data_IF_300653670876
#
_entry.id   IF_300653670876
#
_cell.length_a   1.000
_cell.length_b   1.000
_cell.length_c   1.000
_cell.angle_alpha   90.00
_cell.angle_beta   90.00
_cell.angle_gamma   90.00
#
_symmetry.space_group_name_H-M   'P 1'
#
loop_
_entity.id
_entity.type
_entity.pdbx_description
1 polymer ?
#
# COMPACT_ATOMS: atom_id res chain seq x y z
N UNK A 1 -16.05 25.59 6.73
CA UNK A 1 -15.69 25.52 7.96
C UNK A 1 -13.95 26.02 8.11
N UNK A 2 -13.60 26.85 8.55
CA UNK A 2 -12.32 27.03 8.90
C UNK A 2 -11.34 26.06 10.36
N UNK A 3 -11.12 25.34 9.99
CA UNK A 3 -10.07 24.60 10.88
C UNK A 3 -8.73 24.60 11.14
N UNK A 4 -7.92 25.21 12.19
CA UNK A 4 -6.84 25.95 11.46
C UNK A 4 -5.74 24.34 11.78
N UNK A 5 -4.67 24.92 11.68
CA UNK A 5 -3.83 23.89 11.92
C UNK A 5 -3.57 23.22 13.12
N UNK A 6 -3.31 22.05 13.44
CA UNK A 6 -2.79 21.30 14.60
C UNK A 6 -1.31 22.40 14.98
N UNK A 7 -1.42 23.12 16.74
CA UNK A 7 -0.74 23.74 16.92
C UNK A 7 0.90 23.07 17.88
N UNK A 8 1.72 23.20 17.23
CA UNK A 8 3.19 22.50 18.17
C UNK A 8 2.98 21.33 19.07
N UNK A 9 3.64 20.39 19.35
CA UNK A 9 3.32 19.08 20.36
C UNK A 9 3.87 19.68 22.08
N UNK A 10 4.55 20.97 22.13
CA UNK A 10 5.13 21.00 23.02
C UNK A 10 3.89 21.45 23.97
N UNK A 11 3.32 22.65 22.93
CA UNK A 11 1.69 22.43 23.80
C UNK A 11 0.95 21.51 24.45
N UNK A 12 0.68 20.71 23.52
CA UNK A 12 -0.12 19.47 23.86
C UNK A 12 0.60 18.69 25.02
N UNK A 13 1.72 18.63 25.17
CA UNK A 13 2.12 17.85 26.27
C UNK A 13 2.74 18.19 27.08
N UNK A 14 2.62 19.86 27.72
CA UNK A 14 2.73 20.01 28.46
C UNK A 14 2.17 19.73 30.34
N UNK A 15 2.66 19.48 30.77
CA UNK A 15 2.60 18.59 32.45
C UNK A 15 1.69 19.79 33.25
N UNK A 16 1.83 20.86 33.10
CA UNK A 16 1.32 21.85 33.84
C UNK A 16 1.12 23.07 33.07
N UNK A 17 0.29 24.09 33.94
CA UNK A 17 -0.26 25.07 33.15
C UNK A 17 1.10 26.01 33.01
N UNK A 18 1.88 26.02 33.87
CA UNK A 18 3.16 27.15 33.56
C UNK A 18 4.40 26.34 32.80
N UNK A 19 4.46 25.10 32.30
CA UNK A 19 5.16 24.63 31.71
C UNK A 19 4.26 24.83 30.32
N UNK A 20 3.43 24.98 30.13
CA UNK A 20 2.76 25.42 28.44
C UNK A 20 2.47 26.74 28.70
N UNK A 21 2.29 27.88 29.23
CA UNK A 21 2.38 29.29 28.98
C UNK A 21 4.26 29.44 28.73
N UNK A 22 5.03 28.81 29.30
CA UNK A 22 6.81 28.64 28.99
C UNK A 22 6.97 28.33 27.32
N UNK A 23 6.04 27.57 27.26
CA UNK A 23 6.24 26.83 25.82
C UNK A 23 5.57 27.73 24.92
N UNK A 24 3.97 28.48 24.78
CA UNK A 24 3.59 29.34 24.56
C UNK A 24 4.19 30.57 23.93
N UNK A 25 4.72 31.60 24.97
CA UNK A 25 5.60 32.93 24.93
C UNK A 25 6.98 32.08 24.23
N UNK A 26 7.46 30.81 24.36
CA UNK A 26 9.13 30.81 23.17
C UNK A 26 8.16 30.51 21.89
N UNK A 27 6.76 29.91 21.70
CA UNK A 27 6.60 30.43 20.73
C UNK A 27 5.36 31.34 20.05
N UNK A 28 5.39 32.70 20.52
CA UNK A 28 4.92 33.40 20.55
C UNK A 28 5.29 34.48 19.15
N UNK A 29 7.00 34.41 19.45
CA UNK A 29 8.02 35.15 18.53
C UNK A 29 7.59 34.13 17.07
N UNK A 30 7.17 33.06 16.68
CA UNK A 30 6.75 32.39 15.61
C UNK A 30 5.00 32.82 15.41
N UNK A 31 4.14 34.15 15.54
CA UNK A 31 2.72 34.17 15.23
C UNK A 31 1.69 33.34 14.98
N UNK A 32 2.28 32.08 15.72
CA UNK A 32 0.40 31.16 16.34
C UNK A 32 -0.50 31.87 15.40
N UNK A 33 -0.77 33.14 15.91
CA UNK A 33 -1.98 33.90 15.38
C UNK A 33 -2.25 33.60 13.35
N UNK A 34 -1.23 33.52 13.01
CA UNK A 34 -1.02 33.70 11.94
C UNK A 34 -1.06 32.22 10.94
N UNK A 35 -1.13 30.95 11.76
CA UNK A 35 -1.20 29.91 10.84
C UNK A 35 -2.37 29.54 10.26
N UNK A 36 -1.76 29.14 8.89
CA UNK A 36 -2.62 28.95 7.73
C UNK A 36 -3.67 27.79 7.81
N UNK A 37 -4.90 28.29 7.84
CA UNK A 37 -5.77 27.15 7.49
C UNK A 37 -5.27 26.10 6.68
N UNK A 38 -6.18 24.99 7.42
CA UNK A 38 -6.21 23.36 6.55
C UNK A 38 -5.97 23.28 5.34
N UNK A 39 -7.37 24.08 4.78
CA UNK A 39 -7.79 24.50 3.41
C UNK A 39 -6.32 25.06 2.83
N UNK A 40 -6.27 26.00 3.22
CA UNK A 40 -5.18 26.93 2.67
C UNK A 40 -3.89 25.40 1.63
N UNK A 41 -3.35 24.91 2.88
CA UNK A 41 -2.92 23.95 2.52
C UNK A 41 -3.08 22.50 1.46
N UNK A 42 -4.11 22.26 1.61
CA UNK A 42 -5.17 21.78 0.46
C UNK A 42 -5.19 22.48 -0.71
N UNK A 43 -5.16 23.59 -1.20
CA UNK A 43 -5.04 24.52 -2.30
C UNK A 43 -3.62 24.67 -2.80
N UNK A 44 -2.52 24.91 -1.75
CA UNK A 44 -1.04 25.00 -2.25
C UNK A 44 -0.20 23.99 -1.47
N UNK A 45 0.04 23.26 -1.38
CA UNK A 45 1.08 22.52 -0.07
C UNK A 45 1.92 23.25 -0.05
N UNK A 46 3.05 24.19 -1.11
CA UNK A 46 3.50 25.36 -0.95
C UNK A 46 3.95 25.99 0.25
N UNK A 47 2.57 26.05 1.24
CA UNK A 47 2.73 26.65 2.20
C UNK A 47 2.94 25.82 2.93
N UNK A 48 3.39 24.51 3.25
CA UNK A 48 3.79 24.02 4.20
C UNK A 48 5.46 24.61 4.43
N UNK A 49 6.10 24.94 3.55
CA UNK A 49 7.42 24.92 3.64
C UNK A 49 7.65 26.48 4.22
N UNK A 50 6.90 27.11 4.87
CA UNK A 50 6.70 28.52 5.22
C UNK A 50 6.11 28.23 6.74
N UNK A 51 6.02 27.07 7.28
CA UNK A 51 5.73 26.80 8.62
C UNK A 51 6.73 26.32 9.61
N UNK A 52 6.64 27.28 10.63
CA UNK A 52 7.25 27.22 11.79
C UNK A 52 7.54 26.20 12.32
N UNK A 53 8.30 26.25 13.79
CA UNK A 53 8.05 25.08 14.70
C UNK A 53 7.08 25.33 15.65
N UNK A 54 5.96 26.34 15.31
CA UNK A 54 4.68 26.36 15.80
C UNK A 54 3.69 25.28 15.72
N UNK A 55 4.14 24.80 14.99
CA UNK A 55 3.42 23.88 14.32
C UNK A 55 3.11 22.23 14.62
N UNK A 56 2.74 21.25 14.83
CA UNK A 56 2.30 19.91 14.84
C UNK A 56 2.67 19.10 13.23
N UNK A 57 4.07 19.26 12.71
CA UNK A 57 3.71 19.11 11.17
C UNK A 57 3.39 17.09 10.91
N UNK A 58 4.09 15.94 11.63
CA UNK A 58 3.31 14.58 11.87
C UNK A 58 1.93 15.18 11.87
N UNK A 59 0.77 15.86 12.44
CA UNK A 59 -0.25 16.03 12.63
C UNK A 59 -0.80 16.33 11.80
N UNK A 60 -0.40 17.89 11.23
CA UNK A 60 -0.77 18.45 9.83
C UNK A 60 -0.88 17.29 8.29
N UNK A 61 0.43 16.55 8.46
CA UNK A 61 0.52 15.90 7.62
C UNK A 61 -0.51 14.81 7.35
N UNK A 62 -0.75 14.07 8.26
CA UNK A 62 -1.94 13.45 9.11
C UNK A 62 -2.96 13.82 8.39
N UNK A 63 -3.56 14.88 8.94
CA UNK A 63 -4.86 15.67 8.17
C UNK A 63 -5.00 15.96 7.06
N UNK A 64 -4.07 16.32 6.38
CA UNK A 64 -4.04 16.51 4.80
C UNK A 64 -4.30 15.49 4.11
N UNK A 65 -3.18 14.65 4.50
CA UNK A 65 -3.18 13.08 4.07
C UNK A 65 -5.16 12.25 4.16
N UNK A 66 -5.40 12.59 5.10
CA UNK A 66 -6.42 12.10 5.60
C UNK A 66 -7.63 12.88 4.50
N UNK A 67 -7.65 13.78 4.55
CA UNK A 67 -8.95 14.58 3.59
C UNK A 67 -8.16 14.56 1.82
N UNK A 68 -7.18 14.53 1.67
CA UNK A 68 -6.95 13.65 0.63
C UNK A 68 -7.65 12.12 -0.03
N UNK A 69 -7.85 11.56 0.49
CA UNK A 69 -8.60 10.17 0.85
C UNK A 69 -10.05 10.46 -0.13
N UNK A 70 -10.31 12.15 -0.41
CA UNK A 70 -11.72 11.75 -1.04
C UNK A 70 -11.29 11.82 -2.58
N UNK A 71 -10.35 12.21 -2.88
CA UNK A 71 -9.65 12.06 -4.38
C UNK A 71 -9.69 10.69 -5.29
N UNK A 72 -9.51 9.76 -3.36
CA UNK A 72 -9.08 8.37 -4.15
C UNK A 72 -10.38 7.44 -3.74
N UNK A 73 -11.30 8.13 -3.30
CA UNK A 73 -12.69 7.65 -2.67
C UNK A 73 -13.22 8.10 -4.09
N UNK A 74 -13.18 9.26 -4.46
CA UNK A 74 -14.56 9.97 -5.62
C UNK A 74 -13.61 9.05 -7.53
N UNK A 75 -12.21 8.77 -7.26
CA UNK A 75 -12.44 8.19 -8.53
C UNK A 75 -12.77 6.56 -8.18
N UNK A 76 -12.60 5.73 -7.18
CA UNK A 76 -13.04 4.41 -6.91
C UNK A 76 -14.76 4.34 -7.31
N UNK A 77 -15.34 5.28 -6.55
CA UNK A 77 -17.06 5.46 -7.35
C UNK A 77 -17.18 5.32 -8.39
N UNK A 78 -16.09 6.14 -8.74
CA UNK A 78 -16.14 6.55 -10.66
C UNK A 78 -16.36 5.25 -11.36
N UNK A 79 -15.08 4.17 -10.92
CA UNK A 79 -15.01 3.25 -11.14
C UNK A 79 -15.80 1.97 -11.14
N UNK A 80 -16.76 2.36 -10.11
CA UNK A 80 -17.64 1.25 -10.07
C UNK A 80 -19.00 1.94 -10.61
N UNK A 81 -19.08 3.09 -10.39
CA UNK A 81 -20.37 3.34 -11.12
C UNK A 81 -19.94 2.97 -13.31
N UNK A 82 -18.53 3.31 -13.30
CA UNK A 82 -18.38 2.73 -14.78
C UNK A 82 -18.89 0.98 -15.31
N UNK A 83 -18.27 0.74 -14.03
CA UNK A 83 -18.51 -0.85 -14.29
C UNK A 83 -19.88 -1.67 -14.11
N UNK A 84 -20.92 -0.77 -14.21
CA UNK A 84 -22.30 -1.13 -13.50
C UNK A 84 -23.37 -0.92 -14.67
N UNK A 85 -22.47 0.35 -15.79
CA UNK A 85 -23.12 1.19 -16.59
C UNK A 85 -23.21 -0.02 -18.24
N UNK A 86 -24.24 0.77 -18.90
CA UNK A 86 -23.60 -0.30 -20.29
C UNK A 86 -22.34 -0.10 -21.00
N UNK A 87 -22.43 -1.00 -21.85
CA UNK A 87 -20.94 -0.78 -22.74
C UNK A 87 -20.77 0.89 -23.68
N UNK A 88 -21.89 0.98 -24.09
CA UNK A 88 -21.27 2.38 -24.87
C UNK A 88 -21.22 3.62 -24.24
N UNK A 89 -21.40 3.79 -22.48
CA UNK A 89 -21.45 4.46 -21.67
C UNK A 89 -20.28 4.20 -21.06
N UNK A 90 -19.30 2.83 -21.01
CA UNK A 90 -18.26 2.39 -20.41
C UNK A 90 -17.10 2.70 -21.39
N UNK A 91 -17.20 2.62 -22.55
CA UNK A 91 -16.43 3.11 -23.42
C UNK A 91 -16.24 5.24 -23.41
N UNK A 92 -17.28 5.80 -23.37
CA UNK A 92 -16.79 7.50 -22.71
C UNK A 92 -16.63 7.49 -21.69
N UNK A 93 -16.32 7.01 -20.58
CA UNK A 93 -15.57 7.69 -19.39
C UNK A 93 -14.66 6.64 -19.08
N UNK A 94 -13.67 5.96 -20.09
CA UNK A 94 -12.42 5.55 -19.71
C UNK A 94 -11.46 6.79 -19.47
N UNK A 95 -11.65 7.62 -20.48
CA UNK A 95 -10.55 9.09 -20.56
C UNK A 95 -10.78 9.94 -19.00
N UNK A 96 -11.67 9.47 -18.39
CA UNK A 96 -12.38 10.97 -17.17
C UNK A 96 -11.75 10.24 -15.99
N UNK A 97 -11.76 8.39 -16.09
CA UNK A 97 -11.22 8.09 -15.05
C UNK A 97 -9.81 8.06 -14.64
N UNK A 98 -9.07 7.60 -15.91
CA UNK A 98 -7.75 7.72 -15.95
C UNK A 98 -7.54 9.10 -15.65
N UNK A 99 -7.72 10.25 -15.97
CA UNK A 99 -7.43 11.67 -15.41
C UNK A 99 -7.85 11.40 -14.34
N UNK A 100 -9.01 11.49 -13.73
CA UNK A 100 -9.16 11.32 -12.03
C UNK A 100 -8.11 10.53 -11.64
N UNK A 101 -7.63 9.22 -11.65
CA UNK A 101 -6.66 8.50 -11.41
C UNK A 101 -5.39 9.08 -11.24
N UNK A 102 -4.98 10.00 -12.40
CA UNK A 102 -3.93 10.74 -12.19
C UNK A 102 -3.91 11.76 -11.87
N UNK A 103 -4.87 12.32 -11.05
CA UNK A 103 -4.96 13.48 -10.83
C UNK A 103 -4.68 13.51 -9.44
N UNK A 104 -5.27 12.06 -8.67
CA UNK A 104 -5.05 12.19 -7.60
C UNK A 104 -4.10 11.24 -7.22
N UNK A 105 -3.15 10.49 -8.11
CA UNK A 105 -2.10 9.88 -7.87
C UNK A 105 -1.10 11.16 -7.88
N UNK A 106 -1.05 12.53 -8.64
CA UNK A 106 -0.04 13.71 -8.68
C UNK A 106 -0.16 14.30 -7.44
N UNK A 107 -1.35 14.89 -7.25
CA UNK A 107 -1.57 15.37 -5.67
C UNK A 107 -1.18 14.22 -4.65
N UNK A 108 -1.08 13.54 -4.59
CA UNK A 108 -0.40 12.20 -3.35
C UNK A 108 0.87 12.73 -3.83
N UNK A 109 1.76 12.42 -4.25
CA UNK A 109 3.32 12.43 -5.21
C UNK A 109 3.63 13.79 -4.73
N UNK A 110 3.03 15.13 -5.26
CA UNK A 110 3.30 16.74 -4.87
C UNK A 110 2.94 16.79 -3.34
N UNK A 111 2.08 16.14 -2.85
CA UNK A 111 1.90 16.44 -1.27
C UNK A 111 3.42 15.37 -0.60
N UNK A 112 4.00 14.25 -1.16
CA UNK A 112 4.93 13.51 -0.37
C UNK A 112 6.18 14.84 -0.99
N UNK A 113 6.20 15.09 -2.19
CA UNK A 113 7.63 15.43 -2.66
C UNK A 113 7.71 17.01 -1.82
N UNK A 114 6.63 17.43 -1.19
CA UNK A 114 6.73 19.10 -0.51
C UNK A 114 6.41 19.01 1.16
N UNK A 115 6.06 18.07 1.45
CA UNK A 115 6.37 17.40 2.97
C UNK A 115 7.61 16.85 3.39
N UNK A 116 8.26 16.29 2.05
CA UNK A 116 9.42 15.67 2.47
C UNK A 116 10.49 17.07 2.37
N UNK A 117 10.26 17.70 1.44
CA UNK A 117 11.57 19.04 1.62
C UNK A 117 11.33 19.70 2.74
N UNK A 118 10.00 20.04 3.18
CA UNK A 118 9.64 20.85 4.41
C UNK A 118 10.41 20.03 5.90
N UNK A 119 10.41 18.60 5.66
CA UNK A 119 10.51 17.54 7.26
C UNK A 119 12.21 16.92 7.17
N UNK A 120 12.17 17.11 5.91
CA UNK A 120 13.38 16.11 5.43
C UNK A 120 13.19 14.66 5.42
N UNK A 121 12.09 14.33 6.29
CA UNK A 121 11.78 12.27 5.80
C UNK A 121 10.14 12.72 6.09
N UNK A 122 9.12 11.42 6.03
CA UNK A 122 8.04 11.07 6.14
C UNK A 122 8.22 10.17 7.14
N UNK A 123 7.32 10.49 8.15
CA UNK A 123 7.01 9.53 9.61
C UNK A 123 6.89 8.54 8.85
N UNK A 124 6.76 7.34 9.79
CA UNK A 124 6.38 5.95 9.19
C UNK A 124 5.06 5.93 9.23
N UNK A 125 4.02 6.05 10.13
CA UNK A 125 2.63 6.35 10.02
C UNK A 125 1.85 6.99 9.25
N UNK A 126 2.54 8.42 8.32
CA UNK A 126 2.48 9.05 7.53
C UNK A 126 3.01 8.72 6.59
N UNK A 127 3.75 8.03 6.28
CA UNK A 127 3.94 7.33 4.71
C UNK A 127 3.72 5.76 4.60
N UNK A 128 3.02 5.32 5.70
CA UNK A 128 1.82 4.12 5.89
C UNK A 128 0.50 4.34 5.14
N UNK A 129 0.08 5.67 5.69
CA UNK A 129 -1.16 6.35 4.69
C UNK A 129 -1.21 6.44 3.63
N UNK A 130 0.29 6.87 2.98
CA UNK A 130 0.29 7.65 1.89
C UNK A 130 0.46 6.64 0.64
N UNK A 131 1.00 5.59 1.20
CA UNK A 131 1.30 4.13 0.24
C UNK A 131 -0.19 3.76 0.72
N UNK A 132 -0.86 3.52 1.61
CA UNK A 132 -2.20 2.74 1.48
C UNK A 132 -3.16 3.41 0.33
N UNK A 133 -2.78 4.78 0.28
CA UNK A 133 -3.62 5.65 -0.93
C UNK A 133 -3.25 5.15 -2.40
N UNK A 134 -2.24 5.39 -2.16
CA UNK A 134 -1.63 4.73 -3.73
C UNK A 134 -2.14 3.48 -4.07
N UNK A 135 -2.07 2.62 -3.16
CA UNK A 135 -2.59 1.37 -3.17
C UNK A 135 -3.97 0.80 -3.74
N UNK A 136 -4.37 1.28 -2.97
CA UNK A 136 -6.17 1.82 -3.26
C UNK A 136 -6.45 2.64 -4.35
N UNK A 137 -5.60 3.09 -5.36
CA UNK A 137 -6.01 3.81 -6.79
C UNK A 137 -6.13 2.64 -7.50
N UNK A 138 -4.91 1.92 -7.02
CA UNK A 138 -4.70 0.66 -8.18
C UNK A 138 -5.32 -0.69 -8.04
N UNK A 139 -6.35 -1.14 -6.88
CA UNK A 139 -6.62 -1.91 -6.52
C UNK A 139 -8.25 -1.64 -5.47
N UNK A 140 -9.52 -2.06 -5.98
CA UNK A 140 -10.65 -2.41 -5.10
C UNK A 140 -10.13 -3.42 -4.28
N UNK A 141 -9.73 -3.02 -3.12
CA UNK A 141 -10.10 -4.00 -1.89
C UNK A 141 -10.94 -4.86 -1.80
N UNK A 142 -12.47 -3.97 -2.16
CA UNK A 142 -14.07 -4.78 -2.15
C UNK A 142 -14.00 -5.45 -2.72
N UNK A 143 -12.74 -5.71 -4.24
CA UNK A 143 -13.05 -6.85 -5.19
C UNK A 143 -12.69 -7.99 -4.69
N UNK A 144 -11.36 -7.44 -4.02
CA UNK A 144 -10.36 -8.86 -3.11
C UNK A 144 -11.16 -9.57 -2.34
N UNK A 145 -11.73 -8.79 -1.33
CA UNK A 145 -12.09 -9.56 -0.31
C UNK A 145 -13.93 -10.03 -0.72
N UNK A 146 -14.57 -10.14 -1.84
CA UNK A 146 -15.22 -10.50 -2.61
C UNK A 146 -14.69 -11.68 -2.75
N UNK A 147 -13.53 -12.49 -4.12
CA UNK A 147 -13.10 -13.28 -4.72
C UNK A 147 -12.35 -13.94 -2.87
N UNK A 148 -11.77 -13.42 -2.01
CA UNK A 148 -11.89 -14.17 -0.56
C UNK A 148 -13.08 -14.71 0.06
N UNK A 149 -14.32 -14.41 -0.78
CA UNK A 149 -15.46 -15.09 0.06
C UNK A 149 -16.49 -14.55 0.84
N UNK A 150 -16.14 -13.07 0.79
CA UNK A 150 -16.95 -12.06 2.04
C UNK A 150 -18.44 -12.06 1.65
N UNK A 151 -18.84 -12.63 0.28
CA UNK A 151 -20.31 -12.55 0.13
C UNK A 151 -20.43 -13.44 -0.56
N UNK A 152 -20.11 -14.76 -0.61
CA UNK A 152 -20.30 -15.78 -0.54
C UNK A 152 -20.05 -16.24 -2.22
N UNK A 153 -19.75 -17.21 -2.72
CA UNK A 153 -19.47 -17.55 -4.06
C UNK A 153 -20.24 -17.19 -5.11
N UNK A 154 -20.86 -16.48 -4.98
CA UNK A 154 -21.40 -16.09 -6.09
C UNK A 154 -21.33 -14.72 -6.68
N UNK A 155 -20.64 -13.83 -5.58
CA UNK A 155 -20.22 -12.35 -5.89
C UNK A 155 -18.65 -12.38 -6.06
N UNK A 156 -17.71 -14.20 -5.34
CA UNK A 156 -16.79 -14.47 -6.28
C UNK A 156 -16.66 -14.74 -7.31
N UNK A 157 -17.30 -15.45 -8.03
CA UNK A 157 -17.17 -15.79 -9.42
C UNK A 157 -17.56 -14.26 -10.39
N UNK A 158 -18.61 -13.63 -9.44
CA UNK A 158 -18.86 -12.25 -10.27
C UNK A 158 -17.23 -11.41 -10.58
N UNK A 159 -16.58 -10.98 -9.65
CA UNK A 159 -15.60 -10.46 -9.18
C UNK A 159 -14.49 -11.13 -10.14
N UNK A 160 -14.07 -12.45 -10.31
CA UNK A 160 -12.91 -13.13 -10.89
C UNK A 160 -12.39 -12.62 -12.42
N UNK A 161 -13.46 -11.92 -13.50
CA UNK A 161 -12.69 -12.23 -14.78
C UNK A 161 -12.05 -10.22 -14.58
N UNK A 162 -13.09 -9.57 -13.76
CA UNK A 162 -12.40 -8.26 -13.63
C UNK A 162 -10.90 -8.17 -13.04
N UNK A 163 -10.80 -9.28 -11.75
CA UNK A 163 -9.33 -9.48 -11.10
C UNK A 163 -8.27 -10.55 -11.99
N UNK A 164 -8.83 -11.13 -12.83
CA UNK A 164 -8.20 -11.65 -13.65
C UNK A 164 -7.82 -10.73 -14.85
N UNK A 165 -8.41 -9.98 -15.48
CA UNK A 165 -7.90 -8.96 -16.16
C UNK A 165 -6.88 -7.94 -15.75
N UNK A 166 -7.13 -7.24 -14.24
CA UNK A 166 -6.32 -6.73 -13.66
C UNK A 166 -5.14 -7.04 -13.46
N UNK A 167 -4.62 -8.66 -12.63
CA UNK A 167 -3.49 -8.88 -12.69
C UNK A 167 -2.30 -8.48 -13.78
N UNK A 168 -2.72 -8.91 -14.80
CA UNK A 168 -2.31 -9.06 -15.93
C UNK A 168 -1.18 -7.10 -16.45
N UNK A 169 -2.30 -6.35 -16.12
CA UNK A 169 -2.16 -4.79 -16.29
C UNK A 169 -0.53 -4.20 -15.46
N UNK A 170 -0.72 -2.78 -15.62
CA UNK A 170 0.33 -2.43 -14.61
C UNK A 170 -0.08 -2.47 -13.46
N UNK A 171 -1.62 -2.40 -13.27
CA UNK A 171 -2.07 -1.49 -12.13
C UNK A 171 -1.61 -2.77 -11.15
N UNK A 172 -1.93 -3.65 -10.99
CA UNK A 172 -1.60 -5.07 -10.74
C UNK A 172 0.17 -5.06 -9.37
N UNK A 173 0.75 -4.86 -10.52
CA UNK A 173 2.38 -4.29 -9.94
C UNK A 173 2.53 -3.14 -9.19
N UNK A 174 1.67 -2.01 -9.73
CA UNK A 174 1.76 -0.79 -8.95
C UNK A 174 0.82 -1.31 -7.16
N UNK A 175 0.11 -1.81 -7.70
CA UNK A 175 -0.96 -2.05 -6.03
C UNK A 175 -0.03 -2.76 -5.18
N UNK A 176 0.85 -4.25 -5.87
CA UNK A 176 2.00 -5.12 -5.33
C UNK A 176 2.80 -4.66 -4.37
N UNK A 177 3.72 -3.27 -5.55
CA UNK A 177 4.63 -2.40 -5.01
C UNK A 177 4.25 -1.59 -3.80
N UNK A 178 3.13 -0.90 -3.83
CA UNK A 178 2.43 -0.25 -2.42
C UNK A 178 2.54 -0.94 -1.31
N UNK A 179 1.72 -1.77 -1.79
CA UNK A 179 1.49 -3.02 -0.76
C UNK A 179 2.88 -3.33 -0.14
N UNK A 180 3.71 -3.62 -0.21
CA UNK A 180 5.26 -4.05 -0.36
C UNK A 180 5.70 -2.28 0.36
N UNK A 181 6.01 -1.86 0.35
CA UNK A 181 6.14 0.02 0.95
C UNK A 181 5.52 -0.37 2.18
N UNK A 182 4.20 -0.40 2.39
CA UNK A 182 3.32 -0.94 3.32
C UNK A 182 4.51 -1.47 4.38
N UNK A 183 4.39 -3.52 4.20
CA UNK A 183 5.29 -3.91 5.00
C UNK A 183 6.00 -3.30 5.06
N UNK A 184 6.95 -2.57 4.53
CA UNK A 184 8.28 -2.08 4.53
C UNK A 184 8.30 -1.23 5.97
N UNK A 185 7.23 -0.14 6.11
CA UNK A 185 7.22 0.85 6.69
C UNK A 185 6.73 -0.05 8.32
N UNK A 186 6.00 -1.07 8.29
CA UNK A 186 5.40 -2.00 9.19
C UNK A 186 6.50 -2.66 10.51
N UNK A 187 8.16 -2.76 9.71
CA UNK A 187 8.99 -3.24 9.87
C UNK A 187 9.91 -2.47 11.00
N UNK A 188 9.15 -1.16 10.94
CA UNK A 188 10.05 -0.29 11.31
C UNK A 188 9.62 0.04 13.16
N UNK A 189 9.89 0.89 13.70
CA UNK A 189 9.46 1.59 15.17
C UNK A 189 8.06 2.17 15.35
N UNK A 190 7.07 1.79 15.11
CA UNK A 190 5.54 2.27 14.79
C UNK A 190 5.05 3.55 16.40
N UNK A 191 4.45 4.68 16.08
CA UNK A 191 3.78 5.45 17.13
C UNK A 191 2.77 4.37 17.79
N UNK A 192 2.93 4.37 19.24
CA UNK A 192 1.61 3.34 19.69
C UNK A 192 0.50 4.33 19.35
N UNK A 193 -0.32 5.13 19.20
CA UNK A 193 -0.76 5.45 19.06
C UNK A 193 -1.86 5.62 17.65
N UNK A 194 -0.70 5.16 16.52
CA UNK A 194 -1.20 4.38 15.40
C UNK A 194 -1.14 3.16 14.80
N UNK A 195 -1.15 2.02 16.00
CA UNK A 195 -0.93 1.45 15.69
C UNK A 195 -1.86 0.45 14.90
N UNK A 196 -3.12 0.34 15.51
CA UNK A 196 -4.54 0.01 14.95
C UNK A 196 -4.15 0.68 12.94
N UNK A 197 -4.43 1.75 12.39
CA UNK A 197 -3.95 1.88 11.51
C UNK A 197 -3.05 1.38 10.58
N UNK A 198 -1.63 1.15 11.53
CA UNK A 198 -1.01 0.42 10.57
C UNK A 198 -1.05 -1.41 10.11
N UNK A 199 -1.79 -1.60 11.43
CA UNK A 199 -2.02 -3.53 11.13
C UNK A 199 -3.61 -3.50 10.19
N UNK A 200 -4.31 -2.53 10.13
CA UNK A 200 -5.69 -2.58 9.22
C UNK A 200 -4.66 -2.07 7.76
N UNK A 201 -3.89 -0.81 7.43
CA UNK A 201 -2.67 -1.04 6.45
C UNK A 201 -1.92 -2.41 5.88
N UNK A 202 -1.46 -3.36 6.83
CA UNK A 202 -0.53 -4.62 6.36
C UNK A 202 -2.04 -5.59 6.16
N UNK A 203 -3.01 -5.49 6.55
CA UNK A 203 -3.73 -6.55 6.32
C UNK A 203 -4.14 -6.27 4.83
N UNK A 204 -4.69 -4.87 4.43
CA UNK A 204 -5.25 -4.44 3.10
C UNK A 204 -3.97 -4.79 2.25
N UNK A 205 -3.06 -4.76 2.69
CA UNK A 205 -0.99 -5.42 2.05
C UNK A 205 -1.36 -6.54 1.54
N UNK A 206 -1.64 -7.08 2.77
CA UNK A 206 -1.61 -8.98 2.62
C UNK A 206 -3.04 -9.51 1.26
N UNK A 207 -3.81 -8.75 1.67
CA UNK A 207 -5.22 -8.57 0.62
C UNK A 207 -4.65 -8.58 -1.19
N UNK A 208 -3.95 -7.40 -1.23
CA UNK A 208 -3.42 -6.88 -2.45
C UNK A 208 -2.26 -8.06 -3.34
N UNK A 209 -1.39 -8.77 -2.22
CA UNK A 209 -0.06 -9.38 -2.82
C UNK A 209 -0.67 -10.78 -2.43
N UNK A 210 -1.46 -11.28 -2.05
CA UNK A 210 -2.88 -12.61 -2.37
C UNK A 210 -3.56 -12.85 -3.26
N UNK A 211 -4.02 -11.79 -3.40
CA UNK A 211 -5.26 -11.27 -5.23
C UNK A 211 -3.66 -11.38 -6.00
N UNK A 212 -3.02 -10.68 -6.04
CA UNK A 212 -1.89 -10.82 -7.24
C UNK A 212 -1.26 -11.96 -7.18
N UNK A 213 -0.85 -12.81 -6.07
CA UNK A 213 -0.17 -13.95 -5.68
C UNK A 213 -1.10 -15.18 -6.85
N UNK A 214 -1.97 -15.39 -6.30
CA UNK A 214 -3.10 -16.42 -6.61
C UNK A 214 -3.59 -15.93 -8.26
N UNK A 215 -3.47 -14.85 -8.62
CA UNK A 215 -4.00 -14.56 -10.33
C UNK A 215 -2.93 -15.09 -10.88
N UNK A 216 -1.67 -14.11 -10.55
CA UNK A 216 -0.27 -14.58 -11.63
C UNK A 216 0.09 -15.21 -11.90
N UNK A 217 0.11 -16.77 -11.15
CA UNK A 217 0.76 -18.23 -11.64
C UNK A 217 -0.36 -18.88 -12.32
N UNK A 218 -1.56 -18.30 -12.60
CA UNK A 218 -2.20 -19.03 -13.74
C UNK A 218 -1.99 -19.16 -14.87
N UNK A 219 -1.40 -20.81 -15.49
CA UNK A 219 -0.76 -20.81 -16.65
C UNK A 219 -1.86 -19.75 -17.78
N UNK A 220 -1.13 -19.47 -18.41
CA UNK A 220 -2.52 -18.89 -19.84
C UNK A 220 -2.34 -19.62 -20.57
N UNK A 221 -3.91 -19.89 -20.40
CA UNK A 221 -5.23 -20.82 -21.23
C UNK A 221 -4.68 -19.80 -22.82
N UNK A 222 -4.11 -19.38 -23.77
CA UNK A 222 -3.73 -19.12 -25.14
C UNK A 222 -2.45 -19.19 -25.29
N UNK A 223 -2.21 -20.02 -26.49
CA UNK A 223 -1.13 -20.10 -26.75
C UNK A 223 -0.91 -20.77 -28.28
N UNK A 224 -1.05 -21.27 -29.23
CA UNK A 224 -0.96 -22.58 -29.99
C UNK A 224 0.60 -22.86 -30.03
N UNK A 225 0.90 -23.83 -28.94
CA UNK A 225 2.49 -24.82 -29.29
C UNK A 225 2.25 -24.59 -30.59
N UNK A 226 3.19 -24.75 -31.89
CA UNK A 226 3.95 -25.17 -32.55
C UNK A 226 4.84 -25.71 -32.18
N UNK A 227 4.62 -27.16 -32.29
CA UNK A 227 5.21 -27.99 -32.07
C UNK A 227 6.61 -27.97 -33.61
N UNK A 228 7.97 -27.74 -33.02
CA UNK A 228 8.77 -27.62 -33.87
C UNK A 228 10.30 -28.46 -33.20
N UNK A 229 10.11 -29.75 -33.14
CA UNK A 229 11.05 -30.66 -32.42
C UNK A 229 12.23 -30.50 -33.90
N UNK A 230 13.62 -30.07 -32.96
CA UNK A 230 15.29 -30.67 -33.84
C UNK A 230 15.94 -30.49 -32.87
N UNK A 231 16.96 -31.01 -33.08
CA UNK A 231 17.84 -31.02 -31.80
C UNK A 231 18.96 -31.06 -32.01
N UNK A 232 20.12 -31.02 -30.41
CA UNK A 232 21.60 -31.60 -29.94
C UNK A 232 22.49 -30.95 -31.15
N UNK A 233 22.87 -29.96 -30.35
CA UNK A 233 24.77 -29.62 -30.62
C UNK A 233 25.09 -29.14 -29.48
N UNK A 234 26.00 -29.64 -28.56
CA UNK A 234 26.58 -28.58 -27.69
C UNK A 234 27.29 -27.48 -27.87
N UNK A 235 27.35 -26.27 -26.92
CA UNK A 235 28.38 -25.60 -27.09
C UNK A 235 28.20 -24.93 -25.90
N UNK A 236 29.16 -24.94 -24.86
CA UNK A 236 29.50 -24.35 -23.39
C UNK A 236 29.65 -22.83 -23.47
N UNK A 237 28.95 -22.46 -21.82
CA UNK A 237 28.72 -21.02 -21.38
C UNK A 237 27.72 -20.09 -21.83
N UNK A 238 26.67 -20.67 -21.22
CA UNK A 238 25.11 -19.63 -20.46
C UNK A 238 25.09 -20.21 -19.50
N UNK A 239 25.42 -19.94 -18.52
CA UNK A 239 24.66 -20.12 -17.15
C UNK A 239 23.60 -19.34 -16.93
N UNK A 240 22.00 -19.70 -16.70
CA UNK A 240 21.37 -19.25 -17.39
C UNK A 240 20.98 -18.07 -16.04
N UNK A 241 21.39 -16.55 -16.56
CA UNK A 241 22.03 -15.41 -15.85
C UNK A 241 20.37 -15.05 -15.20
N UNK A 242 19.75 -15.71 -13.74
CA UNK A 242 19.29 -15.66 -12.91
C UNK A 242 18.30 -14.36 -13.07
N UNK A 243 17.34 -14.39 -13.38
CA UNK A 243 16.19 -13.08 -13.82
C UNK A 243 16.04 -12.19 -12.05
N UNK A 244 16.67 -11.13 -12.63
CA UNK A 244 16.69 -10.59 -11.14
C UNK A 244 15.61 -9.77 -11.12
N UNK A 245 15.75 -10.17 -9.36
CA UNK A 245 14.25 -10.53 -7.92
C UNK A 245 14.21 -8.76 -7.60
N UNK A 246 12.50 -7.96 -8.25
CA UNK A 246 12.34 -6.92 -7.22
C UNK A 246 12.02 -6.82 -5.89
N UNK A 247 12.81 -6.44 -5.10
CA UNK A 247 12.14 -6.46 -3.88
C UNK A 247 11.07 -5.15 -3.55
N UNK A 248 10.29 -5.87 -3.40
CA UNK A 248 8.96 -4.66 -3.25
C UNK A 248 8.48 -3.74 -2.39
N UNK A 249 9.31 -4.34 -1.51
CA UNK A 249 9.34 -3.94 0.30
C UNK A 249 10.49 -3.70 0.58
N UNK A 250 11.70 -3.20 -0.28
CA UNK A 250 12.77 -2.51 -0.82
C UNK A 250 13.01 -0.99 -0.89
N UNK A 251 14.00 -0.74 -1.35
CA UNK A 251 14.08 1.06 -2.06
C UNK A 251 13.53 0.74 -3.67
N UNK A 252 13.28 1.92 -4.32
CA UNK A 252 13.37 1.80 -5.31
C UNK A 252 14.12 2.10 -6.58
N UNK A 253 14.68 0.69 -7.02
CA UNK A 253 15.57 0.21 -8.04
C UNK A 253 15.29 0.08 -9.42
N UNK A 254 16.07 0.00 -9.97
CA UNK A 254 16.05 -0.15 -11.71
C UNK A 254 15.36 -1.64 -11.73
N UNK A 255 15.40 -2.62 -10.72
CA UNK A 255 14.97 -3.52 -10.92
C UNK A 255 13.22 -3.85 -10.91
N UNK A 256 12.72 -3.25 -9.60
CA UNK A 256 11.56 -2.45 -9.48
C UNK A 256 11.02 -1.76 -10.33
N UNK A 257 12.10 -0.62 -11.18
CA UNK A 257 11.38 -0.24 -12.29
C UNK A 257 10.80 -1.26 -13.50
N UNK A 258 11.40 -1.79 -13.38
CA UNK A 258 11.80 -3.79 -14.85
C UNK A 258 10.48 -3.99 -14.06
N UNK A 259 10.10 -4.64 -12.76
CA UNK A 259 9.05 -5.28 -12.14
C UNK A 259 7.83 -4.31 -12.58
N UNK A 260 7.77 -2.82 -12.41
CA UNK A 260 6.98 -2.38 -12.82
C UNK A 260 5.83 -2.58 -14.22
N UNK A 261 7.03 -2.06 -15.04
CA UNK A 261 6.77 -1.84 -16.43
C UNK A 261 6.47 -3.41 -17.53
N UNK A 262 7.08 -4.26 -16.67
CA UNK A 262 7.29 -5.32 -17.93
C UNK A 262 6.79 -6.94 -17.03
N UNK A 263 5.45 -7.21 -17.60
CA UNK A 263 4.76 -7.91 -17.64
C UNK A 263 5.76 -9.12 -17.25
N UNK A 264 5.02 -10.49 -16.60
CA UNK A 264 6.41 -11.74 -15.79
C UNK A 264 7.19 -11.04 -15.01
N UNK A 265 7.68 -9.95 -15.39
CA UNK A 265 8.86 -10.07 -14.32
C UNK A 265 8.94 -10.11 -12.68
N UNK A 266 9.59 -11.42 -11.95
CA UNK A 266 9.70 -11.54 -11.23
C UNK A 266 9.55 -10.63 -9.89
N UNK A 267 8.94 -10.78 -8.57
CA UNK A 267 9.25 -10.29 -7.79
C UNK A 267 9.23 -11.06 -5.72
N UNK A 268 9.58 -10.57 -5.23
CA UNK A 268 10.04 -11.02 -3.97
C UNK A 268 10.01 -9.92 -2.87
N UNK A 269 9.37 -10.69 -1.34
CA UNK A 269 9.27 -9.70 -0.31
C UNK A 269 10.73 -10.11 0.65
N UNK A 270 11.08 -9.81 2.00
CA UNK A 270 11.75 -9.80 2.76
C UNK A 270 11.09 -10.42 3.90
N UNK A 271 11.49 -11.55 4.49
CA UNK A 271 11.10 -12.60 5.40
C UNK A 271 11.64 -11.76 7.01
N UNK A 272 10.87 -12.06 7.83
CA UNK A 272 12.04 -11.52 9.25
C UNK A 272 13.10 -13.12 9.51
N UNK A 273 14.40 -12.92 9.47
CA UNK A 273 15.19 -13.54 9.34
C UNK A 273 15.81 -13.97 10.90
N UNK A 274 16.12 -14.50 11.79
CA UNK A 274 16.59 -14.45 12.72
C UNK A 274 18.39 -14.58 13.05
N UNK A 275 18.72 -14.97 12.22
CA UNK A 275 20.52 -14.24 11.57
C UNK A 275 20.65 -13.34 10.53
N UNK A 276 21.66 -12.15 10.64
CA UNK A 276 22.01 -11.35 10.21
C UNK A 276 21.36 -11.38 8.49
N UNK A 277 21.19 -12.00 7.82
CA UNK A 277 20.74 -12.22 6.48
C UNK A 277 19.27 -11.97 6.00
N UNK A 278 18.53 -10.98 5.49
CA UNK A 278 17.13 -11.03 4.81
C UNK A 278 16.44 -12.44 4.36
N UNK A 279 15.67 -12.90 4.41
CA UNK A 279 15.01 -13.89 3.61
C UNK A 279 14.42 -13.38 2.57
N UNK A 280 14.50 -13.43 1.32
CA UNK A 280 14.14 -13.10 -0.27
C UNK A 280 12.92 -14.74 -0.22
N UNK A 281 11.76 -13.72 0.04
CA UNK A 281 10.10 -14.85 -0.43
C UNK A 281 9.75 -14.28 -1.85
N UNK A 282 10.36 -15.38 -2.84
CA UNK A 282 9.63 -14.92 -4.12
C UNK A 282 7.71 -15.24 -4.12
N UNK A 283 7.19 -14.69 -4.74
CA UNK A 283 6.01 -14.09 -4.77
C UNK A 283 5.47 -15.25 -6.30
N UNK A 284 5.63 -16.13 -5.80
CA UNK A 284 5.09 -17.62 -6.27
C UNK A 284 4.66 -18.59 -5.03
N UNK A 285 5.05 -17.88 -3.96
CA UNK A 285 5.15 -18.90 -2.51
C UNK A 285 4.44 -18.41 -1.82
N UNK A 286 2.75 -18.54 -2.27
CA UNK A 286 1.91 -18.13 -1.06
C UNK A 286 1.85 -18.23 0.03
N UNK A 287 1.83 -19.59 0.44
CA UNK A 287 1.68 -19.48 2.02
C UNK A 287 2.82 -19.00 2.97
N UNK A 288 4.09 -19.65 1.94
CA UNK A 288 5.43 -18.83 3.02
C UNK A 288 5.19 -17.49 2.82
N UNK A 289 4.97 -16.69 2.20
CA UNK A 289 4.62 -14.96 2.20
C UNK A 289 3.36 -14.69 3.23
N UNK A 290 2.24 -15.27 2.98
CA UNK A 290 1.50 -14.66 4.01
C UNK A 290 1.52 -15.58 5.28
N UNK A 291 2.60 -16.25 5.89
CA UNK A 291 2.98 -16.56 7.06
C UNK A 291 3.96 -15.28 7.48
N UNK A 292 5.15 -14.64 6.34
CA UNK A 292 5.90 -13.87 6.46
C UNK A 292 5.18 -12.42 7.02
N UNK A 293 3.86 -11.80 6.57
CA UNK A 293 3.11 -11.14 6.95
C UNK A 293 2.00 -11.24 8.10
N UNK A 294 1.84 -12.98 8.31
CA UNK A 294 1.27 -12.74 9.69
C UNK A 294 1.89 -12.27 10.97
N UNK A 295 3.44 -13.09 11.07
CA UNK A 295 4.31 -12.44 11.76
C UNK A 295 4.66 -11.03 11.56
N UNK A 296 4.60 -10.36 10.33
CA UNK A 296 4.64 -8.84 10.63
C UNK A 296 3.24 -8.12 11.57
N UNK A 297 1.82 -8.95 11.33
CA UNK A 297 0.95 -8.27 12.17
C UNK A 297 1.26 -8.35 13.36
N UNK A 298 1.77 -9.88 13.60
CA UNK A 298 1.78 -10.21 15.34
C UNK A 298 3.01 -8.46 16.11
N UNK A 299 4.03 -8.74 15.12
CA UNK A 299 4.91 -7.68 15.28
C UNK A 299 4.98 -6.13 15.66
N UNK A 300 3.58 -5.75 14.79
CA UNK A 300 3.15 -4.73 15.06
C UNK A 300 2.40 -4.53 16.18
N UNK A 301 1.64 -5.41 16.65
CA UNK A 301 0.84 -5.32 17.53
C UNK A 301 1.58 -5.36 19.13
N UNK A 302 2.93 -5.43 19.38
CA UNK A 302 3.64 -5.21 20.28
C UNK A 302 4.24 -6.01 21.44
N UNK A 303 5.18 -6.51 21.74
CA UNK A 303 5.34 -7.76 22.59
C UNK A 303 4.78 -7.63 24.30
N UNK A 304 4.64 -6.21 24.47
CA UNK A 304 4.40 -5.90 25.79
C UNK A 304 3.83 -4.54 25.87
N UNK A 305 2.27 -4.02 25.45
CA UNK A 305 1.62 -3.19 25.80
C UNK A 305 0.19 -3.11 25.99
N UNK A 306 -0.85 -3.59 26.58
CA UNK A 306 -2.01 -2.82 26.87
C UNK A 306 -2.64 -2.20 25.38
N UNK A 307 -3.21 -3.08 24.52
CA UNK A 307 -4.08 -2.97 23.78
C UNK A 307 -5.46 -3.90 23.94
N UNK A 308 -6.39 -2.83 23.95
CA UNK A 308 -8.00 -3.96 24.46
C UNK A 308 -8.62 -4.57 22.92
N UNK A 309 -7.63 -4.96 21.81
CA UNK A 309 -7.90 -6.00 20.49
C UNK A 309 -6.86 -7.07 20.24
N UNK A 310 -6.46 -7.60 20.94
CA UNK A 310 -5.67 -8.96 21.10
C UNK A 310 -6.14 -9.68 20.02
N UNK A 311 -7.82 -10.02 20.03
CA UNK A 311 -8.78 -10.59 18.97
C UNK A 311 -8.75 -10.22 17.74
N UNK A 312 -8.94 -8.61 17.22
CA UNK A 312 -8.32 -7.88 16.09
C UNK A 312 -7.51 -9.20 15.37
N UNK A 313 -6.25 -8.68 16.21
CA UNK A 313 -4.45 -8.95 15.74
C UNK A 313 -4.93 -10.41 14.99
N UNK A 314 -5.26 -11.90 16.01
CA UNK A 314 -5.84 -13.03 16.20
C UNK A 314 -6.34 -13.17 15.02
N UNK A 315 -7.37 -12.76 14.71
CA UNK A 315 -8.53 -13.10 13.37
C UNK A 315 -7.96 -12.69 12.53
N UNK A 316 -7.28 -11.14 11.90
CA UNK A 316 -6.47 -10.84 10.94
C UNK A 316 -5.00 -11.90 11.03
N UNK A 317 -4.17 -12.45 11.60
CA UNK A 317 -3.09 -13.53 11.18
C UNK A 317 -3.60 -14.78 11.28
N UNK A 318 -5.01 -15.25 11.50
CA UNK A 318 -5.71 -16.56 11.15
C UNK A 318 -5.80 -16.51 10.19
N UNK A 319 -7.00 -15.04 9.60
CA UNK A 319 -7.47 -15.04 8.03
C UNK A 319 -6.47 -14.90 6.98
N UNK A 320 -5.25 -14.16 7.64
CA UNK A 320 -3.78 -14.28 6.22
C UNK A 320 -3.65 -15.58 6.21
N UNK A 321 -3.48 -16.40 7.32
CA UNK A 321 -2.69 -17.52 7.52
C UNK A 321 -3.56 -18.72 6.44
N UNK A 322 -4.96 -18.41 6.68
CA UNK A 322 -6.08 -19.23 5.79
C UNK A 322 -6.00 -18.69 4.65
N UNK A 323 -5.62 -17.65 4.29
CA UNK A 323 -5.11 -17.48 2.53
C UNK A 323 -4.48 -17.97 1.93
N UNK A 324 -2.91 -18.04 2.97
CA UNK A 324 -2.09 -18.54 2.27
C UNK A 324 -2.02 -20.68 1.88
N UNK A 325 -3.11 -21.05 3.08
CA UNK A 325 -3.73 -22.50 2.33
C UNK A 325 -4.65 -22.31 1.57
N UNK A 326 -5.05 -21.12 1.36
CA UNK A 326 -6.29 -21.89 0.35
C UNK A 326 -5.32 -21.41 -0.88
N UNK A 327 -4.56 -20.56 -1.43
CA UNK A 327 -3.74 -20.59 -2.38
C UNK A 327 -3.02 -21.67 -2.91
N UNK A 328 -2.02 -22.62 -1.84
CA UNK A 328 -1.64 -23.84 -1.74
C UNK A 328 -2.69 -24.68 -2.89
N UNK A 329 -3.97 -25.18 -1.91
CA UNK A 329 -4.90 -25.90 -3.02
C UNK A 329 -5.53 -25.33 -3.92
N UNK A 330 -4.93 -24.21 -4.39
CA UNK A 330 -5.75 -23.53 -5.95
C UNK A 330 -4.63 -24.15 -6.59
N UNK A 331 -3.16 -24.06 -6.73
CA UNK A 331 -2.26 -24.32 -7.14
C UNK A 331 -1.95 -26.46 -7.65
N UNK A 332 -2.49 -27.22 -6.40
CA UNK A 332 -2.26 -28.54 -6.28
C UNK A 332 -3.57 -29.28 -7.14
N UNK A 333 -4.64 -28.07 -7.19
CA UNK A 333 -6.26 -28.48 -8.10
C UNK A 333 -5.79 -28.36 -9.53
N UNK A 334 -4.79 -27.73 -10.17
CA UNK A 334 -4.66 -27.45 -11.51
C UNK A 334 -3.34 -28.27 -12.19
N UNK A 335 -2.50 -28.65 -11.31
CA UNK A 335 -1.66 -30.01 -11.66
C UNK A 335 -1.80 -31.35 -12.02
N UNK A 336 -3.74 -32.05 -11.38
CA UNK A 336 -4.09 -32.89 -11.89
C UNK A 336 -4.71 -32.85 -13.65
#
# INVERSE_FOLDING_TARGET
MSVPLPAARSLWNASSAEAWRSAYLALENQNLACLPELRSCYSNFATLLHLGDAQDAPSTGLAILSGLWVNVWQYKERVNARNTSTETLRANSALIIESLQQEARGILEDFKNVYTQFTGTMEPNLLALHEQQLMHLYISLEDVQYLGGKAGEAEARRVLPFLTNWVKGRASRQAAWHAGQILRVGRQDLDPALRASMIMAVYHASLTIWAYLILSDTPSVDMPVTTSERPLYANQDHCPRSEPLALIDGDDTPVVQRFLLVPGAKAAITAPAKDMQPILLHISRAPAVMTAIATLLRDCSGSKANWNCPSLVDNLTRLVERLGRAAESIYTSVGE
#
